data_IF_231959939451
#
_entry.id   IF_231959939451
#
_cell.length_a   1.000
_cell.length_b   1.000
_cell.length_c   1.000
_cell.angle_alpha   90.00
_cell.angle_beta   90.00
_cell.angle_gamma   90.00
#
_symmetry.space_group_name_H-M   'P 1'
#
loop_
_entity.id
_entity.type
_entity.pdbx_description
1 polymer ?
#
# COMPACT_ATOMS: atom_id res chain seq x y z
N UNK A 1 10.99 14.02 3.81
CA UNK A 1 10.61 13.11 5.29
C UNK A 1 9.23 13.49 6.08
N UNK A 2 9.73 14.50 6.37
CA UNK A 2 8.26 14.78 7.11
C UNK A 2 6.72 14.67 6.05
N UNK A 3 6.65 15.32 5.32
CA UNK A 3 5.77 14.72 4.01
C UNK A 3 5.39 13.74 4.02
N UNK A 4 6.12 12.86 4.02
CA UNK A 4 6.19 11.27 3.60
C UNK A 4 5.22 10.39 4.76
N UNK A 5 5.87 11.19 6.17
CA UNK A 5 5.46 10.15 7.38
C UNK A 5 3.79 10.74 7.62
N UNK A 6 3.49 12.14 6.96
CA UNK A 6 2.12 12.65 7.40
C UNK A 6 1.79 11.94 6.16
N UNK A 7 1.79 12.00 4.56
CA UNK A 7 1.32 11.22 3.86
C UNK A 7 0.97 9.91 4.02
N UNK A 8 1.80 9.28 4.81
CA UNK A 8 1.54 7.55 4.86
C UNK A 8 0.77 7.37 6.08
N UNK A 9 0.82 8.04 7.25
CA UNK A 9 -0.26 8.03 8.48
C UNK A 9 -1.52 8.36 7.84
N UNK A 10 -2.26 9.21 6.60
CA UNK A 10 -3.56 9.36 6.42
C UNK A 10 -3.59 8.03 5.46
N UNK A 11 -3.39 7.46 4.27
CA UNK A 11 -2.89 7.16 3.26
C UNK A 11 -2.58 5.15 3.35
N UNK A 12 -2.40 5.02 4.79
CA UNK A 12 -1.32 3.57 5.14
C UNK A 12 -2.31 2.30 4.54
N UNK A 13 -3.98 2.67 5.06
CA UNK A 13 -4.53 2.02 4.65
C UNK A 13 -5.16 1.65 2.87
N UNK A 14 -4.94 3.00 2.00
CA UNK A 14 -4.70 2.68 0.60
C UNK A 14 -3.76 1.72 0.20
N UNK A 15 -2.88 1.72 0.19
CA UNK A 15 -1.63 0.50 -0.19
C UNK A 15 -2.06 -0.88 0.27
N UNK A 16 -3.41 -0.72 1.56
CA UNK A 16 -3.80 -2.67 1.66
C UNK A 16 -5.33 -2.33 0.93
N UNK A 17 -6.27 -1.78 0.60
CA UNK A 17 -6.91 -1.91 -0.39
C UNK A 17 -5.92 -2.55 -1.80
N UNK A 18 -5.07 -2.35 -2.28
CA UNK A 18 -4.51 -2.72 -3.19
C UNK A 18 -3.69 -4.43 -3.30
N UNK A 19 -2.79 -4.10 -1.81
CA UNK A 19 -1.83 -4.99 -1.36
C UNK A 19 -2.76 -6.41 -1.53
N UNK A 20 -3.66 -6.13 -0.69
CA UNK A 20 -4.69 -7.64 -0.48
C UNK A 20 -5.08 -8.41 -1.85
N UNK A 21 -6.27 -7.42 -2.43
CA UNK A 21 -6.64 -7.95 -3.94
C UNK A 21 -5.49 -8.60 -4.75
N UNK A 22 -4.50 -8.07 -4.69
CA UNK A 22 -3.71 -8.27 -5.54
C UNK A 22 -3.01 -9.92 -5.27
N UNK A 23 -2.78 -9.87 -3.72
CA UNK A 23 -2.39 -11.31 -3.17
C UNK A 23 -2.90 -12.34 -3.40
N UNK A 24 -4.12 -11.57 -3.01
CA UNK A 24 -5.55 -12.82 -3.63
C UNK A 24 -5.16 -12.99 -4.66
N UNK A 25 -5.15 -12.34 -5.78
CA UNK A 25 -5.13 -12.88 -7.20
C UNK A 25 -4.65 -13.75 -7.45
N UNK A 26 -2.98 -13.25 -6.85
CA UNK A 26 -1.92 -14.13 -7.20
C UNK A 26 -1.72 -15.41 -6.85
N UNK A 27 -2.46 -15.44 -5.84
CA UNK A 27 -2.19 -17.23 -5.03
C UNK A 27 -3.41 -17.80 -5.62
N UNK A 28 -4.54 -16.66 -5.94
CA UNK A 28 -5.74 -17.86 -5.96
C UNK A 28 -5.76 -17.87 -7.65
N UNK A 29 -4.51 -17.63 -8.51
CA UNK A 29 -4.48 -17.69 -9.39
C UNK A 29 -3.16 -19.24 -10.19
N UNK A 30 -2.44 -19.07 -8.72
CA UNK A 30 -1.58 -20.41 -9.08
C UNK A 30 -1.56 -21.57 -8.55
N UNK A 31 -2.82 -21.43 -7.65
CA UNK A 31 -3.64 -22.77 -6.70
C UNK A 31 -4.81 -22.24 -6.48
N UNK A 32 -5.61 -22.76 -7.63
CA UNK A 32 -7.10 -22.63 -7.65
C UNK A 32 -7.82 -23.29 -6.08
N UNK A 33 -7.12 -24.76 -5.69
CA UNK A 33 -7.45 -25.26 -4.54
C UNK A 33 -7.31 -23.85 -3.42
N UNK A 34 -6.40 -23.55 -3.02
CA UNK A 34 -6.36 -22.37 -2.12
C UNK A 34 -7.18 -20.82 -2.18
N UNK A 35 -8.23 -21.10 -3.23
CA UNK A 35 -9.03 -19.61 -3.35
C UNK A 35 -10.15 -19.69 -2.25
N UNK A 36 -10.50 -20.86 -1.30
CA UNK A 36 -11.40 -21.03 -0.26
C UNK A 36 -11.26 -21.28 1.09
N UNK A 37 -9.57 -22.16 0.87
CA UNK A 37 -9.00 -22.18 2.35
C UNK A 37 -8.43 -21.07 3.05
N UNK A 38 -7.74 -20.02 2.10
CA UNK A 38 -7.41 -19.00 2.79
C UNK A 38 -6.02 -19.22 3.30
N UNK A 39 -5.46 -20.59 3.50
CA UNK A 39 -4.46 -21.05 4.29
C UNK A 39 -3.15 -20.44 4.00
N UNK A 40 -3.00 -20.20 2.48
CA UNK A 40 -1.89 -19.34 1.90
C UNK A 40 -1.49 -17.90 2.82
N UNK A 41 -2.48 -17.49 3.45
CA UNK A 41 -2.42 -16.05 4.18
C UNK A 41 -1.79 -16.55 5.66
N UNK A 42 -1.20 -17.81 5.90
CA UNK A 42 -0.45 -18.30 7.55
C UNK A 42 1.18 -18.02 6.64
N UNK A 43 1.19 -18.40 5.66
CA UNK A 43 2.56 -18.53 4.66
C UNK A 43 3.16 -17.31 5.10
N UNK A 44 4.64 -17.56 5.65
CA UNK A 44 5.42 -16.23 5.78
C UNK A 44 5.66 -15.74 4.35
N UNK A 45 6.15 -16.60 3.27
CA UNK A 45 6.31 -15.45 1.99
C UNK A 45 4.73 -14.39 1.48
N UNK A 46 3.55 -15.15 1.59
CA UNK A 46 2.33 -14.20 1.31
C UNK A 46 2.47 -13.28 2.03
N UNK A 47 2.75 -13.10 3.97
CA UNK A 47 3.27 -12.05 4.54
C UNK A 47 3.92 -10.97 4.12
N UNK A 48 5.33 -11.73 3.41
CA UNK A 48 6.25 -10.71 3.08
C UNK A 48 5.85 -9.87 1.83
N UNK A 49 5.10 -10.92 1.06
CA UNK A 49 4.36 -9.74 -0.99
C UNK A 49 3.46 -8.98 -0.30
N UNK A 50 2.64 -9.54 0.40
CA UNK A 50 1.73 -8.13 1.02
C UNK A 50 2.31 -7.15 1.87
N UNK A 51 3.35 -7.12 2.90
CA UNK A 51 4.19 -5.96 3.16
C UNK A 51 4.57 -5.19 1.57
N UNK A 52 5.66 -5.88 0.93
CA UNK A 52 6.24 -5.15 -0.26
C UNK A 52 5.43 -4.50 -1.16
N UNK A 53 4.15 -5.31 -1.45
CA UNK A 53 2.92 -4.94 -2.11
C UNK A 53 2.79 -3.27 -1.59
N UNK A 54 2.22 -3.27 -0.28
CA UNK A 54 1.75 -2.52 0.78
C UNK A 54 2.65 -1.24 0.44
N UNK A 55 3.75 -1.31 0.80
CA UNK A 55 4.88 -0.46 0.83
C UNK A 55 5.36 0.00 -0.47
N UNK A 56 5.32 -0.71 -1.62
CA UNK A 56 5.79 -0.34 -3.26
C UNK A 56 4.86 0.17 -3.82
N UNK A 57 3.36 0.39 -3.35
CA UNK A 57 2.22 1.09 -4.03
C UNK A 57 2.17 2.73 -2.99
N UNK A 58 2.27 2.14 -1.35
CA UNK A 58 2.34 3.54 -0.44
C UNK A 58 3.38 4.28 -1.28
N UNK A 59 4.69 3.89 -1.15
CA UNK A 59 4.94 4.73 -1.69
C UNK A 59 5.04 4.95 -3.27
N UNK A 60 4.74 4.24 -4.49
CA UNK A 60 4.14 4.90 -5.79
C UNK A 60 3.35 5.60 -5.88
N UNK A 61 2.24 5.64 -4.64
CA UNK A 61 1.19 6.97 -5.26
C UNK A 61 1.90 7.80 -4.58
N UNK A 62 2.20 8.27 -3.28
CA UNK A 62 3.33 9.52 -2.86
C UNK A 62 4.29 9.79 -3.83
N UNK A 63 5.12 9.38 -4.56
CA UNK A 63 6.19 9.74 -5.90
C UNK A 63 5.01 10.11 -7.13
N UNK A 64 3.97 9.48 -7.76
CA UNK A 64 4.09 9.66 -8.48
C UNK A 64 2.41 10.63 -8.73
N UNK A 65 1.84 10.48 -7.68
CA UNK A 65 -0.02 11.24 -7.32
C UNK A 65 0.51 12.30 -6.74
N UNK A 66 1.50 12.59 -5.81
CA UNK A 66 1.66 13.87 -4.88
C UNK A 66 0.58 14.81 -4.66
N UNK A 67 -0.52 13.77 -4.00
CA UNK A 67 -1.34 14.29 -3.57
C UNK A 67 -1.87 16.05 -3.50
N UNK A 68 -2.42 16.69 -4.00
CA UNK A 68 -2.52 18.10 -3.93
C UNK A 68 -2.59 18.68 -2.74
N UNK A 69 -3.21 18.14 -2.18
CA UNK A 69 -3.26 18.41 -0.14
C UNK A 69 -1.75 18.96 0.20
N UNK A 70 -0.82 17.71 -0.10
CA UNK A 70 0.13 18.09 0.54
C UNK A 70 1.53 19.62 -0.34
N UNK A 71 0.84 19.78 -1.68
CA UNK A 71 1.28 20.59 -2.54
C UNK A 71 1.15 22.33 -1.23
N UNK A 72 -0.72 22.32 -0.64
CA UNK A 72 -1.37 23.24 0.27
C UNK A 72 -0.37 23.29 1.59
N UNK A 73 -0.54 22.62 2.04
CA UNK A 73 0.53 22.39 3.69
C UNK A 73 1.76 22.82 3.12
N UNK A 74 2.84 22.53 2.11
CA UNK A 74 3.51 23.10 1.92
C UNK A 74 4.18 24.50 1.36
N UNK A 75 3.11 24.78 0.71
CA UNK A 75 2.82 26.33 0.88
C UNK A 75 2.31 27.49 1.94
N UNK A 76 1.40 27.04 3.11
CA UNK A 76 1.21 27.61 4.10
C UNK A 76 2.73 27.73 5.06
N UNK A 77 3.23 26.50 5.37
CA UNK A 77 4.27 26.57 5.56
C UNK A 77 5.79 27.45 5.46
N UNK A 78 5.25 27.83 4.30
CA UNK A 78 5.95 28.72 3.58
C UNK A 78 5.93 30.33 4.00
N UNK A 79 4.92 30.80 4.40
CA UNK A 79 4.00 31.80 4.44
C UNK A 79 3.84 32.29 6.01
N UNK A 80 4.29 30.87 6.71
CA UNK A 80 4.80 30.98 8.36
C UNK A 80 6.30 31.57 8.74
#
# INVERSE_FOLDING_TARGET
MKLFVKYFKKNWAWGLLFAVPLVFWQKGYVYPELRFEYDFLRENATYYEMLFYWAFWTATQFFVWRPAYLFRERNSMKND
#
